data_IF_132912127205
#
_entry.id   IF_132912127205
#
_cell.length_a   1.000
_cell.length_b   1.000
_cell.length_c   1.000
_cell.angle_alpha   90.00
_cell.angle_beta   90.00
_cell.angle_gamma   90.00
#
_symmetry.space_group_name_H-M   'P 1'
#
loop_
_entity.id
_entity.type
_entity.pdbx_description
1 polymer ?
#
# COMPACT_ATOMS: atom_id res chain seq x y z
N UNK A 1 13.25 -44.53 -2.18
CA UNK A 1 13.77 -43.20 -2.19
C UNK A 1 12.35 -42.18 -2.44
N UNK A 2 12.35 -41.10 -1.62
CA UNK A 2 11.18 -40.18 -1.76
C UNK A 2 11.98 -39.44 -2.21
N UNK A 3 10.99 -38.68 -3.56
CA UNK A 3 11.37 -37.58 -4.10
C UNK A 3 10.39 -36.59 -4.27
N UNK A 4 10.10 -35.20 -3.47
CA UNK A 4 9.41 -34.25 -3.81
C UNK A 4 9.71 -33.01 -4.50
N UNK A 5 8.79 -33.00 -5.70
CA UNK A 5 9.49 -31.75 -6.47
C UNK A 5 8.00 -30.75 -6.47
N UNK A 6 8.65 -29.55 -5.96
CA UNK A 6 7.84 -28.13 -6.20
C UNK A 6 8.37 -27.44 -7.33
N UNK A 7 7.68 -27.01 -8.50
CA UNK A 7 7.27 -25.92 -9.36
C UNK A 7 7.61 -24.80 -8.83
N UNK A 8 8.38 -24.44 -8.12
CA UNK A 8 8.82 -22.83 -7.76
C UNK A 8 8.19 -21.84 -8.81
N UNK A 9 8.71 -21.79 -10.10
CA UNK A 9 8.61 -20.89 -11.05
C UNK A 9 7.00 -21.14 -11.48
N UNK A 10 6.70 -22.31 -11.43
CA UNK A 10 4.87 -22.61 -11.37
C UNK A 10 3.73 -22.22 -10.56
N UNK A 11 4.47 -21.77 -9.53
CA UNK A 11 3.37 -21.23 -8.20
C UNK A 11 3.19 -20.04 -8.40
N UNK A 12 4.08 -19.17 -9.29
CA UNK A 12 3.30 -17.63 -9.53
C UNK A 12 2.50 -17.56 -10.37
N UNK A 13 2.15 -17.87 -11.79
CA UNK A 13 1.20 -18.12 -12.29
C UNK A 13 -0.42 -18.71 -11.72
N UNK A 14 -0.01 -19.93 -11.23
CA UNK A 14 -0.77 -21.17 -10.58
C UNK A 14 -1.51 -20.37 -9.67
N UNK A 15 -0.86 -19.62 -8.90
CA UNK A 15 -1.26 -18.35 -7.43
C UNK A 15 -2.16 -17.53 -8.14
N UNK A 16 -1.69 -16.80 -9.26
CA UNK A 16 -2.37 -15.89 -9.74
C UNK A 16 -3.98 -16.11 -10.78
N UNK A 17 -3.84 -17.14 -11.44
CA UNK A 17 -5.04 -17.87 -11.81
C UNK A 17 -5.90 -18.73 -10.96
N UNK A 18 -5.68 -18.65 -9.48
CA UNK A 18 -6.50 -19.01 -8.71
C UNK A 18 -7.16 -18.15 -7.72
N UNK A 19 -6.64 -16.63 -7.69
CA UNK A 19 -7.07 -15.46 -6.88
C UNK A 19 -7.46 -14.63 -7.42
N UNK A 20 -7.00 -14.31 -8.77
CA UNK A 20 -7.30 -13.41 -9.40
C UNK A 20 -8.46 -13.38 -10.03
N UNK A 21 -9.42 -12.71 -9.43
CA UNK A 21 -10.93 -12.62 -10.59
C UNK A 21 -11.24 -12.06 -11.54
N UNK A 22 -10.26 -10.78 -11.77
CA UNK A 22 -10.26 -10.18 -12.70
C UNK A 22 -8.97 -9.42 -13.51
N UNK A 23 -8.53 -9.25 -14.68
CA UNK A 23 -7.23 -9.15 -15.18
C UNK A 23 -6.79 -7.70 -14.45
N UNK A 24 -8.25 -7.12 -13.98
CA UNK A 24 -7.62 -5.25 -13.87
C UNK A 24 -7.03 -5.31 -12.26
N UNK A 25 -6.29 -6.42 -11.63
CA UNK A 25 -6.00 -6.75 -10.44
C UNK A 25 -5.52 -8.07 -10.48
N UNK A 26 -4.44 -8.16 -9.45
CA UNK A 26 -3.68 -9.12 -8.96
C UNK A 26 -4.06 -9.35 -7.29
N UNK A 27 -4.17 -10.85 -7.40
CA UNK A 27 -4.30 -10.68 -5.74
C UNK A 27 -3.26 -12.00 -5.04
N UNK A 28 -2.19 -11.41 -4.37
CA UNK A 28 -1.29 -12.14 -3.92
C UNK A 28 -1.57 -11.99 -2.25
N UNK A 29 -1.13 -13.59 -1.69
CA UNK A 29 -1.39 -14.01 -0.33
C UNK A 29 0.06 -13.19 0.38
N UNK A 30 -0.43 -12.77 1.15
CA UNK A 30 0.60 -11.53 2.05
C UNK A 30 2.52 -12.33 1.85
N UNK A 31 2.36 -13.77 1.80
CA UNK A 31 3.12 -14.40 2.10
C UNK A 31 4.45 -14.35 0.62
N UNK A 32 3.76 -13.71 -0.39
CA UNK A 32 4.45 -13.66 -1.69
C UNK A 32 4.01 -12.34 -2.44
N UNK A 33 3.25 -11.37 -1.85
CA UNK A 33 2.81 -10.18 -2.44
C UNK A 33 4.68 -9.69 -2.49
N UNK A 34 4.45 -8.46 -3.02
CA UNK A 34 5.69 -7.75 -3.51
C UNK A 34 6.35 -6.68 -2.17
N UNK A 35 5.00 -6.48 -1.64
CA UNK A 35 5.06 -5.50 -0.64
C UNK A 35 3.65 -6.19 -0.03
N UNK A 36 3.83 -5.91 1.25
CA UNK A 36 2.70 -5.83 2.44
C UNK A 36 1.81 -4.58 2.22
N UNK A 37 2.36 -3.60 1.80
CA UNK A 37 1.76 -2.38 1.72
C UNK A 37 2.36 -1.16 0.68
N UNK A 38 1.59 -0.34 0.10
CA UNK A 38 1.88 1.40 -0.52
C UNK A 38 0.86 1.84 0.46
N UNK A 39 2.05 3.11 0.39
CA UNK A 39 1.07 3.94 0.55
C UNK A 39 1.46 5.22 -0.57
N UNK A 40 -0.14 6.18 -0.46
CA UNK A 40 0.09 6.95 -1.95
C UNK A 40 -0.36 7.77 -1.16
N UNK A 41 0.28 9.07 -1.83
CA UNK A 41 0.32 10.27 -0.89
C UNK A 41 0.22 11.36 -1.60
N UNK A 42 -1.24 12.43 -1.74
CA UNK A 42 -1.07 13.73 -1.88
C UNK A 42 0.03 14.79 -1.80
N UNK A 43 0.39 15.10 -2.88
CA UNK A 43 1.37 16.06 -3.14
C UNK A 43 1.83 17.20 -2.18
N UNK A 44 0.28 17.25 -1.29
CA UNK A 44 0.70 18.66 -0.07
C UNK A 44 0.72 18.04 1.12
N UNK A 45 1.01 16.86 1.22
CA UNK A 45 1.19 16.10 2.78
C UNK A 45 2.42 15.29 1.99
N UNK A 46 3.37 15.40 1.27
CA UNK A 46 4.87 14.59 0.90
C UNK A 46 5.73 14.98 1.84
N UNK A 47 5.73 16.10 2.42
CA UNK A 47 6.32 16.63 3.66
C UNK A 47 6.17 16.71 4.87
N UNK A 48 5.03 16.06 5.13
CA UNK A 48 4.37 15.99 6.30
C UNK A 48 4.65 14.55 7.12
N UNK A 49 5.57 15.34 8.50
CA UNK A 49 5.56 14.21 9.73
C UNK A 49 4.68 12.76 9.61
N UNK A 50 2.85 12.99 9.23
CA UNK A 50 2.67 11.88 9.33
C UNK A 50 2.96 10.93 7.73
N UNK A 51 3.36 11.06 7.38
CA UNK A 51 4.22 10.00 6.34
C UNK A 51 4.80 9.26 6.76
N UNK A 52 5.98 9.44 7.52
CA UNK A 52 7.07 8.83 8.24
C UNK A 52 5.85 8.28 9.34
N UNK A 53 5.41 8.66 10.27
CA UNK A 53 4.32 8.40 11.11
C UNK A 53 3.93 6.85 10.58
N UNK A 54 3.28 7.41 9.36
CA UNK A 54 2.18 5.97 8.90
C UNK A 54 3.06 4.73 8.74
N UNK A 55 4.02 5.21 7.87
CA UNK A 55 5.00 3.91 7.41
C UNK A 55 5.91 3.78 8.83
N UNK A 56 5.96 4.18 9.43
CA UNK A 56 6.71 3.65 11.08
C UNK A 56 5.36 2.75 11.64
N UNK A 57 4.12 3.61 11.58
CA UNK A 57 2.90 2.48 12.12
C UNK A 57 3.02 1.03 11.79
N UNK A 58 2.70 1.42 10.15
CA UNK A 58 2.69 -0.01 9.13
C UNK A 58 3.86 -0.73 8.98
N UNK A 59 5.28 -0.55 9.53
CA UNK A 59 6.15 -1.22 9.88
C UNK A 59 6.07 -2.24 11.13
N UNK A 60 5.30 -1.87 12.53
CA UNK A 60 5.09 -2.31 13.57
C UNK A 60 4.31 -3.90 12.81
N UNK A 61 3.89 -3.68 12.10
CA UNK A 61 2.50 -4.84 11.93
C UNK A 61 2.90 -5.43 10.16
N UNK A 62 3.83 -4.83 9.88
CA UNK A 62 3.86 -5.10 8.07
C UNK A 62 5.52 -5.22 7.90
N UNK A 63 5.52 -6.46 7.82
CA UNK A 63 7.31 -7.18 7.61
C UNK A 63 7.82 -7.10 6.38
N UNK A 64 7.19 -7.20 5.33
CA UNK A 64 6.74 -7.31 3.50
C UNK A 64 7.05 -6.30 2.93
N UNK A 65 7.89 -5.33 3.79
CA UNK A 65 8.03 -3.85 2.89
C UNK A 65 7.12 -3.25 3.04
N UNK A 66 7.02 -1.57 2.74
CA UNK A 66 6.02 -1.20 2.61
C UNK A 66 6.84 0.15 1.76
N UNK A 67 5.75 0.58 0.46
CA UNK A 67 6.59 1.32 -0.82
C UNK A 67 5.79 2.33 -0.50
N UNK A 68 6.22 3.09 -0.66
CA UNK A 68 5.92 5.14 -0.72
C UNK A 68 5.70 5.54 -2.00
N UNK A 69 4.72 5.33 -2.46
CA UNK A 69 4.04 5.96 -4.28
C UNK A 69 4.12 7.80 -3.90
N UNK A 70 5.55 8.05 -4.54
CA UNK A 70 5.78 9.98 -4.59
C UNK A 70 5.63 10.17 -5.70
N UNK A 71 5.02 9.41 -6.61
CA UNK A 71 4.86 10.18 -8.19
C UNK A 71 3.71 10.89 -8.16
N UNK A 72 3.89 12.00 -7.84
CA UNK A 72 2.58 13.42 -7.81
C UNK A 72 2.54 13.47 -8.93
N UNK A 73 3.47 13.36 -9.87
CA UNK A 73 2.41 13.60 -11.37
C UNK A 73 1.13 13.13 -11.53
N UNK A 74 1.14 11.48 -11.62
CA UNK A 74 0.01 11.02 -11.39
C UNK A 74 -0.88 10.94 -10.48
N UNK A 75 -2.12 11.33 -10.59
CA UNK A 75 -3.93 11.27 -10.12
C UNK A 75 -3.38 9.87 -9.29
N UNK A 76 -4.38 10.34 -8.25
CA UNK A 76 -4.02 9.22 -6.74
C UNK A 76 -4.99 8.27 -7.47
N UNK A 77 -6.07 8.15 -7.66
CA UNK A 77 -6.93 6.74 -9.01
C UNK A 77 -6.02 6.08 -9.79
N UNK A 78 -4.86 6.91 -10.56
CA UNK A 78 -4.34 5.87 -11.41
C UNK A 78 -3.10 5.05 -10.80
N UNK A 79 -2.56 5.69 -9.52
CA UNK A 79 -1.34 4.71 -8.70
C UNK A 79 -2.32 3.89 -7.91
N UNK A 80 -3.12 3.99 -7.56
CA UNK A 80 -4.49 2.85 -6.75
C UNK A 80 -4.36 1.63 -7.48
N UNK A 81 -4.71 2.19 -9.22
CA UNK A 81 -5.22 1.53 -9.96
C UNK A 81 -3.88 0.35 -10.28
N UNK A 82 -2.70 1.11 -10.38
CA UNK A 82 -1.18 0.64 -10.81
C UNK A 82 -0.72 -0.39 -9.07
N UNK A 83 -1.34 0.07 -8.41
CA UNK A 83 -0.92 -0.57 -6.84
C UNK A 83 -1.46 -1.74 -7.03
N UNK A 84 -3.09 -2.10 -7.55
CA UNK A 84 -4.17 -3.38 -7.91
C UNK A 84 -3.57 -3.71 -8.89
N UNK A 85 -2.81 -3.21 -9.38
CA UNK A 85 -2.38 -4.51 -10.64
C UNK A 85 -0.92 -4.84 -10.33
N UNK A 86 -0.13 -4.38 -9.42
CA UNK A 86 1.35 -4.89 -8.84
C UNK A 86 0.69 -6.13 -7.70
N UNK A 87 -0.46 -6.19 -6.93
CA UNK A 87 -1.41 -6.92 -6.52
C UNK A 87 -0.72 -6.72 -4.95
N UNK A 88 -0.37 -5.85 -4.48
CA UNK A 88 0.31 -5.24 -3.12
C UNK A 88 -1.23 -5.18 -2.15
N UNK A 89 -1.26 -5.78 -1.29
CA UNK A 89 -2.10 -6.24 -0.23
C UNK A 89 -2.75 -5.18 0.21
N UNK A 90 -2.26 -4.24 0.72
CA UNK A 90 -2.93 -3.06 1.17
C UNK A 90 -2.25 -1.71 0.72
N UNK A 91 -3.42 -1.12 0.35
CA UNK A 91 -3.27 0.07 -0.69
C UNK A 91 -3.82 1.40 1.11
N UNK A 92 -2.84 2.07 1.11
CA UNK A 92 -3.11 3.02 2.30
C UNK A 92 -3.09 4.42 1.37
N UNK A 93 -4.01 5.38 1.41
CA UNK A 93 -4.01 6.63 0.84
C UNK A 93 -4.00 7.69 1.77
N UNK A 94 -3.22 8.70 2.20
CA UNK A 94 -3.11 10.10 2.51
C UNK A 94 -3.35 10.87 1.52
N UNK A 95 -4.79 11.46 1.95
CA UNK A 95 -5.46 12.45 1.20
C UNK A 95 -6.14 13.32 1.73
N UNK A 96 -7.33 14.55 1.10
CA UNK A 96 -7.75 15.82 1.97
C UNK A 96 -9.17 15.27 3.23
N UNK A 97 -9.15 14.01 3.19
CA UNK A 97 -9.64 13.60 4.53
C UNK A 97 -8.64 13.67 5.62
N UNK A 98 -7.76 13.15 5.37
CA UNK A 98 -6.33 12.88 6.43
C UNK A 98 -5.87 14.80 6.70
N UNK A 99 -5.71 15.48 5.63
CA UNK A 99 -4.83 16.18 5.76
C UNK A 99 -6.30 17.60 6.60
N UNK A 100 -7.59 17.43 6.22
CA UNK A 100 -8.45 17.76 6.89
C UNK A 100 -8.87 17.20 8.56
N UNK A 101 -8.14 16.28 8.74
CA UNK A 101 -8.74 15.74 10.18
C UNK A 101 -7.18 16.55 10.69
N UNK A 102 -6.23 16.18 9.92
CA UNK A 102 -4.94 17.28 10.21
C UNK A 102 -5.34 18.80 10.87
N UNK A 103 -5.86 19.56 10.13
CA UNK A 103 -6.25 20.70 10.30
C UNK A 103 -7.21 20.89 10.79
N UNK A 104 -8.24 20.13 11.31
CA UNK A 104 -8.64 20.08 12.75
C UNK A 104 -8.18 19.95 14.18
N UNK A 105 -7.52 18.68 14.03
CA UNK A 105 -7.21 18.64 15.17
C UNK A 105 -6.14 19.67 15.79
N UNK A 106 -5.54 20.20 14.91
CA UNK A 106 -4.37 21.57 15.12
C UNK A 106 -5.03 22.84 15.10
N UNK A 107 -6.69 23.11 14.91
CA UNK A 107 -7.21 23.94 14.98
C UNK A 107 -8.23 23.82 16.22
N UNK A 108 -8.19 22.28 16.54
CA UNK A 108 -8.79 21.97 18.23
C UNK A 108 -7.61 22.79 19.21
N UNK A 109 -6.33 22.22 19.09
CA UNK A 109 -5.57 22.19 20.24
C UNK A 109 -5.26 24.02 19.69
N UNK A 110 -5.38 24.56 18.63
CA UNK A 110 -4.80 26.26 19.01
C UNK A 110 -5.98 26.94 19.09
N UNK A 111 -7.20 26.20 19.49
CA UNK A 111 -8.46 27.33 20.28
C UNK A 111 -9.05 26.62 21.43
N UNK A 112 -7.60 25.77 22.34
CA UNK A 112 -7.93 26.01 23.71
C UNK A 112 -6.21 26.46 23.97
N UNK A 113 -5.90 27.30 23.48
CA UNK A 113 -5.27 28.57 24.60
C UNK A 113 -5.76 30.13 24.18
#
# INVERSE_FOLDING_TARGET
>A
MCCFGIGVSRLLPAVVDALSVSSKALRFPRAIAPFDAVIIVKKSLMSNVIVEMTSSSAKRYLKGGILLDDRVDMSAGKRIHEANRLGVPFIVVLANETERSLITTVSFYARFE
#
